data_IF_186974160713
#
_entry.id   IF_186974160713
#
_cell.length_a   1.000
_cell.length_b   1.000
_cell.length_c   1.000
_cell.angle_alpha   90.00
_cell.angle_beta   90.00
_cell.angle_gamma   90.00
#
_symmetry.space_group_name_H-M   'P 1'
#
loop_
_entity.id
_entity.type
_entity.pdbx_description
1 polymer ?
#
# COMPACT_ATOMS: atom_id res chain seq x y z
N UNK A 1 17.79 -63.36 -29.43
CA UNK A 1 17.55 -63.25 -27.92
C UNK A 1 17.57 -61.51 -27.79
N UNK A 2 16.61 -61.02 -27.62
CA UNK A 2 15.77 -60.94 -26.89
C UNK A 2 14.59 -60.27 -26.94
N UNK A 3 13.18 -60.94 -26.96
CA UNK A 3 11.78 -59.93 -27.28
C UNK A 3 11.32 -59.24 -26.14
N UNK A 4 11.20 -58.48 -26.28
CA UNK A 4 10.14 -58.11 -25.33
C UNK A 4 9.14 -56.69 -25.64
N UNK A 5 8.29 -57.33 -25.53
CA UNK A 5 6.61 -57.07 -26.25
C UNK A 5 6.39 -55.83 -25.46
N UNK A 6 5.85 -54.63 -25.13
CA UNK A 6 4.55 -53.99 -25.24
C UNK A 6 3.22 -53.80 -25.13
N UNK A 7 3.17 -54.46 -23.85
CA UNK A 7 1.70 -54.04 -23.36
C UNK A 7 0.92 -53.09 -23.15
N UNK A 8 -0.41 -52.65 -24.24
CA UNK A 8 -0.98 -51.77 -24.13
C UNK A 8 -2.15 -51.91 -23.55
N UNK A 9 -2.37 -51.52 -22.60
CA UNK A 9 -3.55 -51.45 -21.10
C UNK A 9 -4.07 -49.85 -21.28
N UNK A 10 -5.31 -49.94 -22.20
CA UNK A 10 -6.36 -48.45 -22.33
C UNK A 10 -7.04 -48.66 -20.76
N UNK A 11 -6.99 -47.78 -20.45
CA UNK A 11 -7.93 -47.44 -19.35
C UNK A 11 -8.84 -46.34 -19.57
N UNK A 12 -10.45 -47.17 -20.08
CA UNK A 12 -11.64 -46.42 -20.23
C UNK A 12 -12.20 -45.62 -19.02
N UNK A 13 -12.30 -44.12 -18.88
CA UNK A 13 -12.94 -43.53 -17.80
C UNK A 13 -13.97 -43.41 -18.72
N UNK A 14 -15.41 -44.14 -18.48
CA UNK A 14 -16.56 -43.08 -18.81
C UNK A 14 -16.89 -42.00 -18.06
N UNK A 15 -16.80 -40.76 -17.89
CA UNK A 15 -17.30 -39.51 -17.61
C UNK A 15 -18.71 -39.14 -18.60
N UNK A 16 -20.22 -39.40 -18.49
CA UNK A 16 -21.09 -38.84 -18.95
C UNK A 16 -21.31 -37.23 -18.83
N UNK A 17 -20.97 -36.19 -19.76
CA UNK A 17 -21.12 -35.05 -19.09
C UNK A 17 -21.04 -33.82 -20.52
N UNK A 18 -21.95 -33.51 -21.26
CA UNK A 18 -21.56 -32.84 -22.68
C UNK A 18 -21.37 -31.36 -22.34
N UNK A 19 -21.07 -31.20 -23.63
CA UNK A 19 -20.87 -29.77 -24.39
C UNK A 19 -19.66 -28.90 -23.90
N UNK A 20 -18.07 -29.33 -24.84
CA UNK A 20 -17.27 -28.26 -24.98
C UNK A 20 -18.23 -27.23 -25.91
N UNK A 21 -18.63 -26.24 -25.15
CA UNK A 21 -18.93 -24.80 -25.80
C UNK A 21 -18.20 -23.95 -25.88
N UNK A 22 -17.19 -23.87 -26.95
CA UNK A 22 -16.58 -22.41 -27.83
C UNK A 22 -15.23 -21.84 -26.99
N UNK A 23 -14.13 -22.33 -27.28
CA UNK A 23 -12.96 -21.54 -26.73
C UNK A 23 -13.04 -20.66 -27.92
N UNK A 24 -13.64 -19.22 -27.74
CA UNK A 24 -13.54 -17.91 -28.44
C UNK A 24 -13.49 -16.83 -27.67
N UNK A 25 -12.22 -16.34 -26.85
CA UNK A 25 -12.00 -15.38 -26.33
C UNK A 25 -10.78 -15.13 -26.77
N UNK A 26 -10.21 -15.31 -28.10
CA UNK A 26 -8.72 -14.25 -28.21
C UNK A 26 -9.48 -12.78 -28.68
N UNK A 27 -9.64 -11.91 -27.68
CA UNK A 27 -10.41 -10.78 -28.54
C UNK A 27 -10.93 -9.67 -27.57
N UNK A 28 -10.30 -9.69 -26.30
CA UNK A 28 -10.26 -8.50 -25.81
C UNK A 28 -9.07 -8.07 -25.17
N UNK A 29 -8.13 -7.16 -26.51
CA UNK A 29 -7.54 -6.50 -25.53
C UNK A 29 -8.18 -5.09 -25.12
N UNK A 30 -8.87 -5.19 -24.08
CA UNK A 30 -8.79 -4.48 -23.00
C UNK A 30 -8.37 -2.93 -22.87
N UNK A 31 -9.56 -2.26 -23.91
CA UNK A 31 -8.53 -0.41 -23.47
C UNK A 31 -7.93 -0.40 -22.19
N UNK A 32 -6.67 -0.60 -22.21
CA UNK A 32 -6.27 0.05 -20.15
C UNK A 32 -6.84 1.67 -20.32
N UNK A 33 -8.16 1.42 -19.72
CA UNK A 33 -8.75 3.10 -19.09
C UNK A 33 -7.57 2.91 -18.01
N UNK A 34 -7.31 4.57 -18.35
CA UNK A 34 -6.23 4.78 -17.25
C UNK A 34 -6.88 4.81 -15.72
N UNK A 35 -6.49 3.52 -15.33
CA UNK A 35 -7.14 3.48 -13.86
C UNK A 35 -7.10 4.40 -13.10
N UNK A 36 -8.04 4.96 -12.30
CA UNK A 36 -8.10 5.85 -11.49
C UNK A 36 -7.12 5.11 -10.51
N UNK A 37 -6.07 6.23 -9.56
CA UNK A 37 -4.92 5.67 -8.88
C UNK A 37 -5.85 4.56 -7.29
N UNK A 38 -5.54 3.67 -7.16
CA UNK A 38 -6.55 3.05 -6.30
C UNK A 38 -5.91 3.28 -4.79
N UNK A 39 -6.15 4.60 -4.32
CA UNK A 39 -5.07 5.29 -2.94
C UNK A 39 -5.75 4.20 -2.20
N UNK A 40 -4.25 3.82 -1.08
CA UNK A 40 -4.40 2.96 -0.17
C UNK A 40 -4.08 3.56 1.39
N UNK A 41 -4.96 3.27 1.90
CA UNK A 41 -4.55 3.57 3.78
C UNK A 41 -4.59 2.61 4.26
N UNK A 42 -3.21 2.45 5.06
CA UNK A 42 -2.49 1.23 6.24
C UNK A 42 -3.31 1.96 7.58
N UNK A 43 -3.53 3.12 7.37
CA UNK A 43 -3.58 3.83 9.10
C UNK A 43 -4.80 3.47 10.16
N UNK A 44 -5.28 3.26 10.79
CA UNK A 44 -6.33 3.56 11.54
C UNK A 44 -7.20 4.53 11.07
N UNK A 45 -8.50 4.59 11.20
CA UNK A 45 -9.60 5.49 11.35
C UNK A 45 -9.11 6.75 11.98
N UNK A 46 -8.67 6.54 13.29
CA UNK A 46 -8.09 7.58 14.22
C UNK A 46 -6.97 7.89 14.04
N UNK A 47 -6.09 7.44 13.41
CA UNK A 47 -4.47 7.48 12.98
C UNK A 47 -4.90 8.61 11.75
N UNK A 48 -5.51 8.08 10.98
CA UNK A 48 -5.85 9.25 9.42
C UNK A 48 -6.38 10.51 10.12
N UNK A 49 -7.29 10.12 10.93
CA UNK A 49 -7.94 11.86 11.36
C UNK A 49 -6.17 12.91 12.49
N UNK A 50 -5.79 11.82 12.74
CA UNK A 50 -4.72 12.69 13.92
C UNK A 50 -3.69 13.09 12.57
N UNK A 51 -3.28 12.38 11.23
CA UNK A 51 -2.62 12.58 10.47
C UNK A 51 -2.93 13.98 9.43
N UNK A 52 -4.18 13.45 9.02
CA UNK A 52 -4.50 15.19 8.03
C UNK A 52 -5.27 16.16 8.74
N UNK A 53 -6.01 16.19 9.81
CA UNK A 53 -6.86 17.16 10.81
C UNK A 53 -6.63 17.68 12.13
N UNK A 54 -5.98 16.33 12.70
CA UNK A 54 -5.28 16.15 14.21
C UNK A 54 -6.56 16.27 15.25
N UNK A 55 -6.06 15.95 16.37
CA UNK A 55 -6.81 15.96 17.25
C UNK A 55 -6.25 15.95 18.67
N UNK A 56 -6.78 15.90 19.38
CA UNK A 56 -6.25 16.42 20.90
C UNK A 56 -4.71 16.25 21.40
N UNK A 57 -4.17 14.86 20.80
CA UNK A 57 -2.62 14.90 20.92
C UNK A 57 -1.98 15.33 19.75
N UNK A 58 -2.12 16.17 18.55
CA UNK A 58 -1.66 17.50 17.89
C UNK A 58 -1.92 16.89 16.67
N UNK A 59 -1.09 16.45 15.39
CA UNK A 59 -1.25 16.17 13.98
C UNK A 59 -1.64 17.23 13.36
N UNK A 60 -2.10 17.05 12.14
CA UNK A 60 -3.19 17.86 11.20
C UNK A 60 -1.78 18.46 10.45
N UNK A 61 -1.50 17.41 9.74
CA UNK A 61 -0.53 17.76 7.99
C UNK A 61 -0.96 17.98 7.32
N UNK A 62 -2.60 17.78 6.83
CA UNK A 62 -3.30 17.90 5.37
C UNK A 62 -3.19 19.02 5.24
N UNK A 63 -3.23 20.16 4.13
CA UNK A 63 -2.26 21.39 3.68
C UNK A 63 -3.97 22.40 4.32
N UNK A 64 -4.11 23.32 4.88
CA UNK A 64 -3.24 24.39 5.01
C UNK A 64 -2.31 23.87 6.30
N UNK A 65 -2.12 23.04 6.90
CA UNK A 65 -1.59 22.20 8.24
C UNK A 65 -2.31 22.95 9.29
N UNK A 66 -1.85 22.51 10.88
CA UNK A 66 -1.94 23.40 11.44
C UNK A 66 -0.69 23.73 12.17
N UNK A 67 -1.07 25.10 13.24
CA UNK A 67 0.22 25.81 13.64
C UNK A 67 1.26 25.11 14.11
N UNK A 68 2.73 25.60 13.68
CA UNK A 68 4.07 24.54 14.32
C UNK A 68 3.94 23.57 13.20
N UNK A 69 2.88 23.30 12.64
CA UNK A 69 3.45 21.69 11.84
C UNK A 69 3.78 21.66 10.36
N UNK A 70 4.58 20.64 9.74
CA UNK A 70 4.92 20.77 8.39
C UNK A 70 3.39 20.26 7.36
N UNK A 71 2.86 21.25 6.69
CA UNK A 71 1.77 20.50 5.72
C UNK A 71 2.53 19.99 4.66
N UNK A 72 1.65 18.81 4.09
CA UNK A 72 1.83 18.03 2.85
C UNK A 72 1.47 19.31 1.58
N UNK A 73 2.02 19.16 0.44
CA UNK A 73 1.77 19.89 -0.77
C UNK A 73 0.36 20.28 -0.85
N UNK A 74 -0.08 21.23 -1.17
CA UNK A 74 -1.47 21.95 -1.42
C UNK A 74 -2.05 20.74 -2.64
N UNK A 75 -1.41 20.57 -3.28
CA UNK A 75 -2.07 19.28 -4.45
C UNK A 75 -1.82 18.19 -4.20
N UNK A 76 -1.55 17.94 -2.79
CA UNK A 76 -2.03 16.13 -2.90
C UNK A 76 -3.25 16.25 -1.73
N UNK A 77 -4.40 15.58 -2.43
CA UNK A 77 -5.46 15.19 -1.53
C UNK A 77 -4.93 14.09 -0.10
N UNK A 78 -6.32 14.42 0.50
CA UNK A 78 -6.16 13.48 1.83
C UNK A 78 -5.94 11.88 1.22
N UNK A 79 -6.46 11.26 0.38
CA UNK A 79 -6.58 10.21 0.03
C UNK A 79 -5.23 9.91 -0.33
N UNK A 80 -4.17 10.60 -1.60
CA UNK A 80 -3.11 10.36 -1.87
C UNK A 80 -1.92 10.70 -0.97
N UNK A 81 -2.21 11.68 0.17
CA UNK A 81 -1.00 11.34 1.85
C UNK A 81 -1.66 10.42 2.35
N UNK A 82 -2.54 9.43 2.95
CA UNK A 82 -2.57 8.43 3.28
C UNK A 82 -2.02 7.46 2.21
N UNK A 83 -2.30 7.17 1.07
CA UNK A 83 -1.40 6.28 0.10
C UNK A 83 0.16 6.36 0.08
N UNK A 84 0.66 7.64 0.26
CA UNK A 84 1.98 7.90 0.37
C UNK A 84 2.55 7.49 1.53
N UNK A 85 1.84 7.70 2.85
CA UNK A 85 2.48 7.59 4.07
C UNK A 85 2.23 6.00 4.11
N UNK A 86 1.17 5.02 3.12
CA UNK A 86 1.13 3.83 3.47
C UNK A 86 2.32 3.48 2.83
N UNK A 87 2.49 3.84 1.51
CA UNK A 87 3.88 2.95 0.49
C UNK A 87 4.71 3.05 1.56
N UNK A 88 5.58 4.49 1.51
CA UNK A 88 6.75 4.48 2.79
C UNK A 88 6.81 3.63 3.99
N UNK A 89 5.87 3.47 4.77
CA UNK A 89 5.46 2.23 5.68
C UNK A 89 5.82 1.23 5.19
N UNK A 90 5.88 0.86 3.91
CA UNK A 90 5.98 -0.65 3.49
C UNK A 90 6.81 -0.94 2.46
N UNK A 91 7.83 -0.04 1.67
CA UNK A 91 8.39 0.41 1.04
C UNK A 91 9.77 -0.16 1.60
N UNK A 92 10.32 -1.39 1.16
CA UNK A 92 11.31 -2.08 1.14
C UNK A 92 12.65 -1.41 1.23
N UNK A 93 12.95 -0.52 -0.11
CA UNK A 93 14.10 0.68 0.01
C UNK A 93 13.73 2.11 1.02
N UNK A 94 12.65 1.89 1.37
CA UNK A 94 12.60 3.01 2.77
C UNK A 94 13.39 2.93 3.78
N UNK A 95 14.42 3.98 4.59
CA UNK A 95 15.04 3.72 5.65
C UNK A 95 14.59 3.55 6.84
N UNK A 96 14.59 2.18 7.70
CA UNK A 96 13.91 1.84 8.81
C UNK A 96 14.88 1.92 10.35
N UNK A 97 14.55 2.73 10.91
CA UNK A 97 15.55 3.21 12.32
C UNK A 97 14.67 3.04 13.50
N UNK A 98 15.07 2.43 14.42
CA UNK A 98 14.86 2.07 15.53
C UNK A 98 14.30 3.67 16.42
N UNK A 99 13.60 4.01 16.91
CA UNK A 99 13.01 5.14 17.99
C UNK A 99 12.74 4.64 19.03
N UNK A 100 12.50 5.77 19.68
CA UNK A 100 11.72 5.75 20.84
C UNK A 100 11.09 5.00 21.38
N UNK A 101 10.76 4.27 22.36
CA UNK A 101 9.99 3.02 22.93
C UNK A 101 9.43 2.07 22.21
N UNK A 102 9.87 1.77 21.48
CA UNK A 102 10.38 0.21 20.65
C UNK A 102 9.25 0.55 19.57
N UNK A 103 9.14 1.54 19.06
CA UNK A 103 8.55 2.61 17.89
C UNK A 103 9.69 2.69 16.39
N UNK A 104 9.11 2.11 15.18
CA UNK A 104 9.88 2.48 14.20
C UNK A 104 9.83 3.52 13.38
N UNK A 105 10.76 4.31 13.22
CA UNK A 105 10.92 5.61 12.73
C UNK A 105 11.16 4.89 11.41
N UNK A 106 10.82 5.66 10.05
CA UNK A 106 10.50 4.98 8.50
C UNK A 106 10.52 6.36 7.76
N UNK A 107 11.57 6.55 7.40
CA UNK A 107 11.84 7.84 6.20
C UNK A 107 12.00 7.47 4.42
N UNK A 108 11.27 8.02 3.80
CA UNK A 108 11.24 8.23 2.53
C UNK A 108 10.83 9.07 1.27
N UNK A 109 11.08 9.25 0.25
CA UNK A 109 10.52 10.42 -0.77
C UNK A 109 9.69 10.01 -1.65
N UNK A 110 8.68 10.77 -1.66
CA UNK A 110 7.71 10.45 -3.09
C UNK A 110 7.32 12.19 -3.71
N UNK A 111 7.95 12.24 -4.65
CA UNK A 111 7.93 13.48 -5.50
C UNK A 111 8.46 14.69 -4.58
N UNK A 112 9.78 14.08 -4.71
CA UNK A 112 10.44 15.35 -3.44
C UNK A 112 10.28 15.65 -2.76
N UNK A 113 9.13 14.78 -2.10
CA UNK A 113 8.84 15.26 -0.74
C UNK A 113 9.30 14.35 0.57
N UNK A 114 9.91 14.88 1.53
CA UNK A 114 10.82 13.65 2.51
C UNK A 114 9.71 13.53 3.15
N UNK A 115 9.57 11.92 3.65
CA UNK A 115 8.55 11.86 4.74
C UNK A 115 9.14 10.79 5.70
N UNK A 116 8.76 11.67 7.13
CA UNK A 116 8.86 10.89 7.86
C UNK A 116 7.69 9.70 8.82
N UNK A 117 7.25 8.57 8.60
CA UNK A 117 6.28 7.89 9.10
C UNK A 117 6.90 7.53 10.45
N UNK A 118 5.98 7.24 11.26
CA UNK A 118 5.73 6.54 12.85
C UNK A 118 5.48 5.41 12.92
N UNK A 119 5.99 4.30 12.51
CA UNK A 119 5.20 3.14 13.40
C UNK A 119 4.93 2.50 14.49
N UNK A 120 3.91 1.75 15.05
CA UNK A 120 3.91 1.72 16.61
C UNK A 120 4.58 0.72 16.82
N UNK A 121 5.04 0.66 17.99
CA UNK A 121 5.65 -1.14 18.92
C UNK A 121 4.74 -1.94 18.67
N UNK A 122 4.87 -3.38 18.46
CA UNK A 122 3.85 -4.38 18.54
C UNK A 122 3.24 -4.32 19.86
N UNK A 123 3.89 -3.85 21.12
CA UNK A 123 3.50 -3.56 22.39
C UNK A 123 2.02 -2.52 22.44
N UNK A 124 2.11 -1.63 21.32
CA UNK A 124 0.52 -0.76 21.19
C UNK A 124 -0.35 -1.03 19.92
N UNK A 125 0.05 -2.28 19.68
CA UNK A 125 -0.91 -2.51 18.04
C UNK A 125 -0.32 -2.03 16.89
N UNK A 126 1.20 -2.06 16.65
CA UNK A 126 1.87 -1.22 15.43
C UNK A 126 1.08 -0.54 14.86
N UNK A 127 1.13 -0.78 13.97
CA UNK A 127 0.91 -0.08 12.51
C UNK A 127 1.11 1.42 12.75
N UNK A 128 0.67 2.63 11.61
CA UNK A 128 0.54 3.73 11.35
C UNK A 128 0.43 4.22 12.52
N UNK A 129 1.54 5.20 13.55
CA UNK A 129 1.12 5.98 14.13
C UNK A 129 0.80 7.79 13.47
N UNK A 130 2.07 8.73 13.17
CA UNK A 130 1.81 9.59 12.36
C UNK A 130 2.91 9.76 11.13
N UNK A 131 2.46 10.30 10.03
CA UNK A 131 3.08 10.92 8.47
C UNK A 131 3.12 12.13 8.84
N UNK A 132 4.15 12.81 8.09
CA UNK A 132 4.30 14.19 7.93
C UNK A 132 5.95 14.11 6.99
N UNK A 133 6.05 15.58 6.33
CA UNK A 133 6.84 15.89 5.52
C UNK A 133 7.97 16.75 6.39
N UNK A 134 9.26 16.13 6.29
CA UNK A 134 10.32 16.71 7.18
C UNK A 134 11.28 17.81 6.17
N UNK A 135 11.01 18.31 4.72
CA UNK A 135 11.99 18.74 4.20
C UNK A 135 11.32 20.23 3.51
N UNK A 136 9.93 20.31 4.49
CA UNK A 136 9.03 21.72 4.32
C UNK A 136 9.26 22.45 5.02
N UNK A 137 9.01 23.85 5.17
CA UNK A 137 8.77 24.97 5.99
C UNK A 137 7.39 24.35 7.17
N UNK A 138 7.86 24.85 8.18
CA UNK A 138 6.79 24.75 9.56
C UNK A 138 6.17 25.63 9.58
N UNK A 139 4.51 25.76 9.73
CA UNK A 139 3.62 27.09 9.76
C UNK A 139 3.77 27.41 11.03
N UNK A 140 3.88 28.70 11.02
CA UNK A 140 4.03 30.01 12.43
C UNK A 140 3.17 29.39 13.18
#
# INVERSE_FOLDING_TARGET
MTRILIFLLTLLFSFSGKAMGEYSDFGRWSIVTKTTPEFVNLASPQRTAHILTGDATGGGHLFPGGAGKSAFPQSWSADRVMHEISDVATDPLSSFVTGRGGRTVVNGTRDGIDLRVILGSPREGGGIITGFPTNVPRNP
#
